data_IF_832663287017
#
_entry.id   IF_832663287017
#
_cell.length_a   1.000
_cell.length_b   1.000
_cell.length_c   1.000
_cell.angle_alpha   90.00
_cell.angle_beta   90.00
_cell.angle_gamma   90.00
#
_symmetry.space_group_name_H-M   'P 1'
#
loop_
_entity.id
_entity.type
_entity.pdbx_description
1 polymer ?
#
# COMPACT_ATOMS: atom_id res chain seq x y z
N UNK A 1 38.71 -35.43 49.61
CA UNK A 1 37.59 -36.00 48.59
C UNK A 1 36.81 -35.11 49.04
N UNK A 2 36.56 -34.08 48.46
CA UNK A 2 36.18 -33.32 47.29
C UNK A 2 34.66 -34.24 46.50
N UNK A 3 33.82 -33.84 46.41
CA UNK A 3 33.43 -32.76 45.73
C UNK A 3 32.33 -31.92 46.06
N UNK A 4 32.48 -30.51 45.60
CA UNK A 4 30.85 -29.85 45.80
C UNK A 4 30.55 -29.80 44.47
N UNK A 5 29.28 -30.30 44.11
CA UNK A 5 28.78 -29.58 43.00
C UNK A 5 27.86 -28.54 42.63
N UNK A 6 28.40 -27.29 42.05
CA UNK A 6 27.63 -26.44 41.57
C UNK A 6 26.75 -27.07 40.66
N UNK A 7 25.62 -26.63 40.78
CA UNK A 7 24.20 -26.66 39.89
C UNK A 7 24.20 -25.27 39.12
N UNK A 8 24.65 -24.57 38.38
CA UNK A 8 24.53 -23.60 38.01
C UNK A 8 23.16 -23.56 36.99
N UNK A 9 22.03 -22.97 37.32
CA UNK A 9 20.91 -22.62 36.11
C UNK A 9 21.42 -21.61 35.49
N UNK A 10 21.67 -22.04 34.13
CA UNK A 10 21.55 -20.80 32.92
C UNK A 10 20.13 -20.54 32.41
N UNK A 11 20.06 -19.23 33.48
CA UNK A 11 18.95 -18.75 32.52
C UNK A 11 18.95 -18.57 31.28
N UNK A 12 18.51 -19.26 30.59
CA UNK A 12 18.04 -18.81 29.23
C UNK A 12 17.16 -17.58 28.74
N UNK A 13 17.20 -16.12 28.55
CA UNK A 13 16.84 -15.31 28.55
C UNK A 13 16.31 -15.32 26.56
N UNK A 14 15.38 -16.07 26.68
CA UNK A 14 14.43 -16.03 25.47
C UNK A 14 13.94 -14.53 24.95
N UNK A 15 14.67 -13.55 24.40
CA UNK A 15 13.81 -12.33 24.11
C UNK A 15 13.49 -12.67 22.84
N UNK A 16 11.97 -13.26 22.75
CA UNK A 16 11.33 -12.98 21.47
C UNK A 16 11.67 -11.24 20.82
N UNK A 17 11.68 -11.41 19.96
CA UNK A 17 11.97 -10.52 19.28
C UNK A 17 10.43 -10.34 18.79
N UNK A 18 10.12 -8.85 19.37
CA UNK A 18 8.62 -8.59 19.23
C UNK A 18 8.38 -8.44 17.70
N UNK A 19 8.08 -9.16 16.61
CA UNK A 19 7.96 -8.90 15.07
C UNK A 19 7.01 -7.80 15.60
N UNK A 20 7.55 -6.57 14.82
CA UNK A 20 6.50 -5.76 14.31
C UNK A 20 5.59 -5.76 13.45
N UNK A 21 4.22 -6.26 14.16
CA UNK A 21 3.15 -7.14 12.90
C UNK A 21 2.71 -5.27 12.34
N UNK A 22 2.55 -5.77 10.93
CA UNK A 22 1.57 -4.66 10.59
C UNK A 22 0.30 -5.43 10.75
N UNK A 23 -0.63 -4.05 11.27
CA UNK A 23 -1.90 -3.81 11.23
C UNK A 23 -2.80 -3.36 9.99
N UNK A 24 -3.59 -4.63 9.37
CA UNK A 24 -4.59 -4.05 8.46
C UNK A 24 -5.68 -2.94 8.88
N UNK A 25 -5.90 -1.53 8.31
CA UNK A 25 -6.31 -0.57 8.50
C UNK A 25 -7.83 -0.41 7.59
N UNK A 26 -7.46 -0.45 6.19
CA UNK A 26 -8.48 -0.49 5.21
C UNK A 26 -8.10 -1.31 4.23
N UNK A 27 -9.33 -2.23 3.70
CA UNK A 27 -9.19 -3.12 2.29
C UNK A 27 -10.53 -2.89 1.79
N UNK A 28 -9.50 -2.46 0.07
CA UNK A 28 -10.81 -2.13 -0.99
C UNK A 28 -10.15 -3.71 -1.72
N UNK A 29 -11.21 -4.11 -2.06
CA UNK A 29 -10.47 -5.32 -2.66
C UNK A 29 -10.89 -4.80 -3.91
N UNK A 30 -11.71 -4.50 -4.70
CA UNK A 30 -12.10 -3.53 -6.45
C UNK A 30 -12.65 -4.74 -6.63
N UNK A 31 -13.43 -5.70 -6.24
CA UNK A 31 -14.67 -6.40 -6.82
C UNK A 31 -15.57 -5.85 -7.44
N UNK A 32 -15.81 -3.93 -7.26
CA UNK A 32 -16.98 -3.56 -8.17
C UNK A 32 -16.71 -2.12 -7.51
N UNK A 33 -17.53 -0.95 -8.19
CA UNK A 33 -16.71 0.52 -8.57
C UNK A 33 -17.48 1.17 -7.30
N UNK A 34 -17.76 0.51 -6.01
CA UNK A 34 -18.20 1.01 -4.57
C UNK A 34 -16.96 1.84 -4.09
N UNK A 35 -17.49 3.15 -3.72
CA UNK A 35 -16.84 4.18 -2.89
C UNK A 35 -15.01 4.91 -4.30
N UNK A 36 -15.57 4.13 -5.55
CA UNK A 36 -14.40 4.53 -6.41
C UNK A 36 -14.34 6.21 -6.88
N UNK A 37 -13.57 6.95 -7.00
CA UNK A 37 -13.78 8.45 -7.06
C UNK A 37 -13.99 8.28 -9.11
N UNK A 38 -12.69 7.76 -9.45
CA UNK A 38 -12.85 7.47 -10.94
C UNK A 38 -13.69 6.53 -11.37
N UNK A 39 -14.26 7.37 -12.37
CA UNK A 39 -15.25 6.36 -12.91
C UNK A 39 -15.00 6.11 -14.24
N UNK A 40 -14.48 7.28 -14.82
CA UNK A 40 -14.00 7.25 -16.30
C UNK A 40 -12.83 6.57 -16.90
N UNK A 41 -13.05 6.12 -17.74
CA UNK A 41 -12.05 5.04 -18.50
C UNK A 41 -11.41 4.27 -17.53
N UNK A 42 -12.17 3.51 -16.63
CA UNK A 42 -11.92 2.69 -15.81
C UNK A 42 -13.10 1.60 -15.89
N UNK A 43 -12.68 0.62 -15.27
CA UNK A 43 -13.92 -0.84 -15.54
C UNK A 43 -13.58 -1.91 -14.56
N UNK A 44 -14.35 -2.59 -14.05
CA UNK A 44 -14.38 -3.89 -13.68
C UNK A 44 -14.30 -4.89 -14.71
N UNK A 45 -12.86 -5.59 -14.39
CA UNK A 45 -12.70 -6.58 -15.19
C UNK A 45 -12.43 -8.27 -14.65
N UNK A 46 -13.81 -8.92 -14.91
CA UNK A 46 -14.05 -9.85 -14.14
C UNK A 46 -13.06 -11.34 -13.97
N UNK A 47 -12.54 -10.98 -15.64
CA UNK A 47 -11.58 -12.57 -15.58
C UNK A 47 -10.03 -11.88 -15.35
N UNK A 48 -9.91 -10.73 -15.74
CA UNK A 48 -8.13 -10.46 -14.87
C UNK A 48 -8.30 -9.71 -13.70
N UNK A 49 -7.96 -11.12 -12.65
CA UNK A 49 -7.87 -11.25 -11.25
C UNK A 49 -6.72 -11.45 -10.32
N UNK A 50 -6.49 -10.87 -8.99
CA UNK A 50 -5.54 -11.92 -8.62
C UNK A 50 -5.66 -11.90 -7.51
N UNK A 51 -7.27 -12.71 -7.05
CA UNK A 51 -7.91 -13.13 -6.10
C UNK A 51 -9.36 -13.45 -6.01
N UNK A 52 -9.51 -14.10 -7.02
CA UNK A 52 -10.38 -14.46 -8.14
C UNK A 52 -11.71 -13.47 -8.43
N UNK A 53 -11.91 -12.56 -7.78
CA UNK A 53 -12.89 -11.82 -7.85
C UNK A 53 -13.41 -10.60 -8.73
N UNK A 54 -12.16 -10.15 -9.31
CA UNK A 54 -12.01 -8.96 -10.34
C UNK A 54 -10.81 -8.31 -10.09
N UNK A 55 -10.75 -6.92 -10.91
CA UNK A 55 -10.17 -6.56 -10.77
C UNK A 55 -10.37 -5.19 -11.44
N UNK A 56 -9.55 -3.70 -10.59
CA UNK A 56 -10.24 -2.04 -11.82
C UNK A 56 -9.17 -2.51 -12.76
N UNK A 57 -9.65 -2.62 -14.02
CA UNK A 57 -9.26 -2.28 -15.30
C UNK A 57 -9.01 -0.69 -15.62
N UNK A 58 -7.64 -0.04 -16.07
CA UNK A 58 -7.74 1.75 -16.30
C UNK A 58 -6.95 1.23 -17.75
N UNK A 59 -7.48 1.82 -18.41
CA UNK A 59 -6.29 2.24 -19.87
C UNK A 59 -6.47 3.64 -20.00
N UNK A 60 -4.60 3.63 -20.10
CA UNK A 60 -4.53 5.48 -20.18
C UNK A 60 -4.06 5.45 -21.88
N UNK A 61 -4.73 6.74 -22.77
CA UNK A 61 -4.11 6.88 -24.08
C UNK A 61 -3.25 8.13 -23.67
N UNK A 62 -2.68 8.70 -22.71
CA UNK A 62 -2.08 9.80 -22.16
C UNK A 62 -1.96 9.64 -20.68
N UNK A 63 -0.51 10.34 -20.49
CA UNK A 63 -0.80 10.26 -18.77
C UNK A 63 -1.92 10.59 -17.53
N UNK A 64 -2.56 10.40 -16.95
CA UNK A 64 -3.20 10.46 -16.04
C UNK A 64 -2.90 9.83 -14.99
N UNK A 65 -3.69 10.44 -13.68
CA UNK A 65 -4.14 9.87 -12.35
C UNK A 65 -5.19 9.70 -12.56
N UNK A 66 -5.49 8.01 -11.74
CA UNK A 66 -6.76 7.46 -11.56
C UNK A 66 -6.51 7.80 -9.90
N UNK A 67 -7.55 8.61 -9.54
CA UNK A 67 -8.18 8.42 -8.01
C UNK A 67 -8.95 7.63 -7.42
N UNK A 68 -8.49 6.93 -6.26
CA UNK A 68 -9.37 5.67 -6.29
C UNK A 68 -10.33 5.70 -5.23
N UNK A 69 -9.65 6.26 -3.69
CA UNK A 69 -10.38 6.51 -2.59
C UNK A 69 -9.87 7.25 -1.62
N UNK A 70 -10.68 7.96 -1.04
CA UNK A 70 -10.38 8.67 -0.03
C UNK A 70 -11.06 8.27 1.11
N UNK A 71 -9.79 8.06 2.53
CA UNK A 71 -10.08 6.93 3.62
C UNK A 71 -10.57 7.82 4.98
N UNK A 72 -10.67 8.80 5.20
CA UNK A 72 -10.81 10.01 5.78
C UNK A 72 -9.91 9.42 7.48
N UNK A 73 -10.27 10.07 8.70
CA UNK A 73 -8.99 9.79 9.41
C UNK A 73 -9.05 7.94 9.59
N UNK A 74 -7.86 7.91 9.39
CA UNK A 74 -7.40 6.62 9.95
C UNK A 74 -7.15 6.51 11.78
N UNK A 75 -6.94 7.51 12.17
CA UNK A 75 -6.33 7.42 13.67
C UNK A 75 -5.11 6.99 13.57
N UNK A 76 -3.99 7.10 12.77
CA UNK A 76 -2.99 6.74 12.96
C UNK A 76 -1.90 7.76 13.19
N UNK A 77 -0.80 7.54 14.33
CA UNK A 77 0.30 8.41 14.70
C UNK A 77 1.28 7.45 15.04
N UNK A 78 3.24 8.47 14.91
CA UNK A 78 3.84 7.54 15.13
C UNK A 78 4.01 6.03 14.46
N UNK A 79 3.76 6.14 12.93
CA UNK A 79 3.87 4.51 12.52
C UNK A 79 4.09 4.88 10.97
N UNK A 80 4.73 3.97 10.02
CA UNK A 80 4.97 4.06 8.88
C UNK A 80 3.33 3.71 8.45
N UNK A 81 2.72 4.12 7.50
CA UNK A 81 1.27 4.13 6.96
C UNK A 81 1.93 3.50 5.54
N UNK A 82 1.52 2.07 4.98
CA UNK A 82 1.75 1.41 4.02
C UNK A 82 0.77 1.65 3.10
N UNK A 83 0.42 2.01 1.99
CA UNK A 83 -0.21 1.77 0.46
C UNK A 83 0.27 0.64 -0.19
N UNK A 84 -0.63 -0.45 -0.07
CA UNK A 84 -0.53 -1.90 -0.69
C UNK A 84 -1.07 -1.88 -1.93
N UNK A 85 -0.27 -2.48 -3.13
CA UNK A 85 -1.58 -3.36 -3.54
C UNK A 85 -1.16 -3.88 -5.26
N UNK A 86 -1.64 -5.15 -5.18
CA UNK A 86 -1.27 -5.84 -6.63
C UNK A 86 -1.42 -5.04 -7.57
N UNK A 87 -0.30 -4.69 -8.51
CA UNK A 87 -0.45 -4.21 -9.91
C UNK A 87 -0.43 -5.77 -11.01
N UNK A 88 -0.70 -5.22 -12.02
CA UNK A 88 -0.87 -6.45 -13.51
C UNK A 88 -0.70 -4.81 -14.37
N UNK A 89 0.29 -4.79 -15.52
CA UNK A 89 0.71 -3.89 -16.75
C UNK A 89 0.35 -4.51 -17.62
N UNK A 90 -0.15 -4.14 -18.74
CA UNK A 90 -0.60 -4.63 -20.11
C UNK A 90 0.42 -4.02 -21.43
N UNK A 91 1.07 -3.75 -22.45
CA UNK A 91 1.65 -2.63 -23.39
C UNK A 91 1.89 -1.61 -22.61
N UNK A 92 1.80 -1.11 -21.61
CA UNK A 92 2.42 -0.19 -20.39
C UNK A 92 3.95 0.69 -20.90
N UNK A 93 3.51 1.64 -22.00
CA UNK A 93 5.01 2.91 -22.74
C UNK A 93 4.68 3.76 -21.44
N UNK A 94 6.11 3.65 -20.75
CA UNK A 94 5.78 4.66 -19.77
C UNK A 94 5.99 4.22 -18.84
N UNK A 95 5.59 4.85 -17.27
CA UNK A 95 5.35 3.88 -15.86
C UNK A 95 4.09 3.93 -15.36
N UNK A 96 3.97 3.53 -14.36
CA UNK A 96 2.82 3.40 -13.54
C UNK A 96 2.93 2.95 -12.27
N UNK A 97 2.41 3.65 -11.08
CA UNK A 97 2.97 3.75 -9.62
C UNK A 97 1.60 3.96 -8.94
N UNK A 98 2.09 3.65 -7.68
CA UNK A 98 1.34 4.17 -6.41
C UNK A 98 1.74 4.66 -5.97
N UNK A 99 0.16 6.37 -5.50
CA UNK A 99 0.85 7.40 -5.00
C UNK A 99 -0.65 7.43 -3.76
N UNK A 100 0.26 7.95 -2.74
CA UNK A 100 -0.56 8.45 -1.63
C UNK A 100 -0.57 9.58 -0.91
N UNK A 101 -1.23 10.23 -0.47
CA UNK A 101 -1.46 11.74 -0.51
C UNK A 101 -2.37 11.81 1.45
N UNK A 102 -1.71 12.20 1.93
CA UNK A 102 -2.08 12.13 3.92
C UNK A 102 -2.31 14.36 3.65
N UNK A 103 -3.41 14.49 4.10
CA UNK A 103 -3.40 15.95 4.30
C UNK A 103 -3.72 16.05 5.79
N UNK A 104 -2.70 17.32 6.52
CA UNK A 104 -2.53 17.43 7.96
C UNK A 104 -3.26 18.32 8.06
N UNK A 105 -4.16 18.61 9.66
CA UNK A 105 -5.03 20.11 10.06
C UNK A 105 -3.82 20.32 10.40
N UNK A 106 -4.17 21.90 9.06
CA UNK A 106 -3.38 23.12 9.66
C UNK A 106 -1.92 22.95 8.30
N UNK A 107 -1.28 21.82 8.47
CA UNK A 107 -0.38 21.83 7.33
C UNK A 107 -0.56 21.53 5.84
N UNK A 108 -1.36 20.93 5.99
CA UNK A 108 -2.04 20.80 4.18
C UNK A 108 -1.72 19.53 3.47
N UNK A 109 -1.40 19.53 2.48
CA UNK A 109 -0.93 17.55 2.15
C UNK A 109 0.25 17.69 1.85
N UNK A 110 0.95 16.03 1.99
CA UNK A 110 1.71 15.43 1.40
C UNK A 110 1.96 14.29 1.23
N UNK A 111 3.14 13.91 -0.02
CA UNK A 111 2.37 12.80 -0.51
C UNK A 111 3.69 11.65 -0.22
N UNK A 112 3.42 10.59 -0.49
CA UNK A 112 4.54 9.35 -1.09
C UNK A 112 4.39 8.79 -2.66
N UNK A 113 5.09 8.59 -3.34
CA UNK A 113 5.17 8.05 -4.32
C UNK A 113 5.96 6.58 -4.77
N UNK A 114 5.74 5.44 -5.23
CA UNK A 114 6.48 4.29 -5.62
C UNK A 114 7.65 4.82 -6.65
N UNK A 115 8.05 5.57 -6.89
CA UNK A 115 9.05 5.87 -7.49
C UNK A 115 10.41 5.00 -7.99
N UNK A 116 10.48 4.14 -6.67
CA UNK A 116 11.49 3.68 -6.09
C UNK A 116 11.84 2.18 -7.55
N UNK A 117 10.59 1.72 -7.84
CA UNK A 117 10.39 0.16 -8.48
C UNK A 117 9.28 0.69 -9.38
N UNK A 118 8.68 1.63 -10.21
CA UNK A 118 7.90 1.71 -11.12
C UNK A 118 7.79 0.42 -12.18
N UNK A 119 6.15 0.27 -12.57
CA UNK A 119 6.11 -0.79 -13.27
C UNK A 119 6.20 -0.01 -14.58
N UNK A 120 6.64 -0.56 -15.98
CA UNK A 120 6.68 -0.74 -17.30
C UNK A 120 6.80 -1.86 -18.30
N UNK A 121 5.95 -1.66 -19.49
CA UNK A 121 5.87 -2.73 -20.43
C UNK A 121 4.80 -3.99 -19.30
N UNK A 122 4.64 -4.94 -19.83
CA UNK A 122 3.79 -6.30 -19.65
C UNK A 122 4.26 -6.92 -18.62
N UNK A 123 3.50 -6.92 -17.38
CA UNK A 123 4.13 -7.77 -16.28
C UNK A 123 3.01 -8.71 -15.60
N UNK A 124 3.31 -9.53 -14.98
CA UNK A 124 2.10 -9.86 -14.49
C UNK A 124 1.88 -9.54 -13.08
N UNK A 125 0.98 -10.13 -11.98
CA UNK A 125 0.68 -9.38 -11.17
C UNK A 125 1.96 -9.12 -9.99
N UNK A 126 2.03 -7.92 -9.79
CA UNK A 126 3.31 -7.33 -8.66
C UNK A 126 2.50 -6.69 -7.47
N UNK A 127 3.59 -7.18 -5.97
CA UNK A 127 2.52 -6.57 -5.34
C UNK A 127 3.64 -5.15 -4.86
N UNK A 128 2.90 -3.95 -5.04
CA UNK A 128 3.68 -2.48 -5.04
C UNK A 128 3.54 -2.09 -3.65
N UNK A 129 4.20 -1.35 -3.09
CA UNK A 129 3.84 -0.68 -1.51
C UNK A 129 4.84 0.83 -1.91
N UNK A 130 3.92 1.67 -0.88
CA UNK A 130 4.52 2.94 -1.17
C UNK A 130 4.29 3.65 0.54
N UNK A 131 5.22 3.32 1.08
CA UNK A 131 5.11 3.68 2.82
C UNK A 131 5.13 5.44 2.91
N UNK A 132 4.08 6.06 3.87
CA UNK A 132 4.80 7.39 4.85
C UNK A 132 5.03 7.45 5.59
N UNK A 133 5.60 8.17 6.22
CA UNK A 133 6.38 7.95 7.73
C UNK A 133 5.64 8.95 8.50
N UNK A 134 5.12 8.69 9.57
CA UNK A 134 4.33 9.90 10.18
C UNK A 134 5.19 9.88 11.51
N UNK A 135 5.70 10.80 12.09
CA UNK A 135 6.82 11.33 13.32
C UNK A 135 5.37 11.68 14.31
N UNK A 136 5.57 11.16 15.69
CA UNK A 136 4.54 11.65 16.78
C UNK A 136 4.02 13.11 16.48
N UNK A 137 3.05 12.95 16.91
CA UNK A 137 2.45 14.37 16.38
C UNK A 137 1.64 14.73 15.05
N UNK A 138 2.34 13.71 13.88
CA UNK A 138 1.94 13.48 12.53
C UNK A 138 0.48 12.84 12.48
N UNK A 139 -0.55 13.84 12.51
CA UNK A 139 -1.57 12.98 12.55
C UNK A 139 -2.64 13.46 11.38
N UNK A 140 -2.74 12.28 10.37
CA UNK A 140 -3.74 12.91 9.23
C UNK A 140 -5.09 12.90 9.30
N UNK A 141 -5.85 13.71 8.93
CA UNK A 141 -7.35 13.98 8.82
C UNK A 141 -8.01 13.00 7.59
N UNK A 142 -7.25 13.09 6.86
CA UNK A 142 -7.41 12.23 5.36
C UNK A 142 -6.62 11.56 4.61
N UNK A 143 -6.55 10.64 4.22
CA UNK A 143 -5.69 9.60 2.84
C UNK A 143 -6.27 10.01 2.19
N UNK A 144 -5.24 9.77 0.96
CA UNK A 144 -6.01 9.76 -0.71
C UNK A 144 -4.95 8.66 -1.47
N UNK A 145 -5.84 7.77 -1.97
CA UNK A 145 -4.98 6.75 -2.68
C UNK A 145 -5.49 7.05 -4.03
N UNK A 146 -3.89 7.02 -4.89
CA UNK A 146 -4.01 7.24 -6.56
C UNK A 146 -3.96 5.72 -7.44
N UNK A 147 -3.54 5.59 -8.30
CA UNK A 147 -2.27 5.00 -8.94
C UNK A 147 -2.33 5.96 -10.35
N UNK A 148 -1.26 5.82 -10.31
CA UNK A 148 -0.37 7.20 -11.53
C UNK A 148 0.17 6.58 -12.79
N UNK A 149 -0.28 6.68 -13.97
CA UNK A 149 -0.21 6.01 -15.05
C UNK A 149 0.68 7.55 -15.96
N UNK A 150 1.85 7.41 -16.03
CA UNK A 150 2.80 8.46 -16.44
C UNK A 150 3.02 7.55 -18.11
N UNK A 151 2.24 7.59 -18.69
CA UNK A 151 2.00 6.55 -20.19
C UNK A 151 1.16 6.48 -20.68
N UNK A 152 1.25 5.49 -21.65
CA UNK A 152 0.40 4.83 -22.19
C UNK A 152 0.15 3.17 -22.21
N UNK A 153 -1.32 2.76 -22.55
CA UNK A 153 -1.34 1.39 -22.09
C UNK A 153 -2.19 0.52 -20.86
N UNK A 154 -2.51 -0.24 -20.74
CA UNK A 154 -3.39 -0.27 -19.60
C UNK A 154 -2.81 -1.11 -18.19
N UNK A 155 -3.74 -0.55 -17.47
CA UNK A 155 -3.11 -1.25 -15.67
C UNK A 155 -4.31 -1.79 -14.69
N UNK A 156 -3.89 -2.91 -14.74
CA UNK A 156 -5.25 -3.51 -13.63
C UNK A 156 -4.55 -2.94 -12.23
N UNK A 157 -5.56 -3.16 -11.36
CA UNK A 157 -5.18 -3.07 -9.91
C UNK A 157 -5.82 -3.40 -9.15
N UNK A 158 -5.68 -4.46 -8.04
CA UNK A 158 -6.29 -5.16 -7.13
C UNK A 158 -6.21 -5.27 -5.83
N UNK A 159 -7.05 -5.64 -4.53
CA UNK A 159 -6.18 -6.30 -3.21
C UNK A 159 -5.69 -4.96 -2.89
N UNK A 160 -6.16 -3.80 -2.56
CA UNK A 160 -5.86 -2.53 -2.24
C UNK A 160 -6.05 -2.37 -0.06
N UNK A 161 -4.77 -2.44 0.16
CA UNK A 161 -4.68 -2.31 1.73
C UNK A 161 -4.02 -0.85 2.22
N UNK A 162 -4.40 -0.53 3.48
CA UNK A 162 -3.49 0.04 4.36
C UNK A 162 -3.49 -0.18 5.10
N UNK A 163 -2.31 -0.38 5.69
CA UNK A 163 -1.41 -1.04 6.60
C UNK A 163 -0.77 -0.18 7.38
N UNK A 164 -0.82 -0.19 9.11
CA UNK A 164 0.20 0.57 9.56
C UNK A 164 1.19 -0.41 10.03
N UNK A 165 2.34 0.48 10.69
CA UNK A 165 3.93 -0.24 10.76
C UNK A 165 4.42 0.40 11.81
N UNK A 166 5.49 -0.30 12.88
CA UNK A 166 6.10 0.84 13.77
C UNK A 166 7.12 1.45 12.89
N UNK A 167 7.29 2.57 13.18
CA UNK A 167 8.59 2.92 12.88
C UNK A 167 9.62 1.59 13.56
N UNK A 168 10.47 2.28 12.60
CA UNK A 168 12.00 1.13 12.82
C UNK A 168 13.33 2.18 13.49
#
# INVERSE_FOLDING_TARGET
MRYFVFLACLLAIWTVAVDAQETELKHYPLDDVSGLITQSDVSIDKDVTSDGKGSLKATASQPRVVRLFETGDLGVDNARLIYRARLKTEDLKGQAYLEMWCHFPGKGEFFSRGLQNPLSGTNNWVTEETPFFLQKGEKPDNVKLNLVINGTGTVWIDDIRILRAPLK
#
